data_IF_603803140363
#
_entry.id   IF_603803140363
#
_cell.length_a   1.000
_cell.length_b   1.000
_cell.length_c   1.000
_cell.angle_alpha   90.00
_cell.angle_beta   90.00
_cell.angle_gamma   90.00
#
_symmetry.space_group_name_H-M   'P 1'
#
loop_
_entity.id
_entity.type
_entity.pdbx_description
1 polymer ?
#
# COMPACT_ATOMS: atom_id res chain seq x y z
N UNK A 1 -22.52 33.07 25.53
CA UNK A 1 -20.87 32.70 24.97
C UNK A 1 -20.43 31.62 25.82
N UNK A 2 -20.69 30.82 26.98
CA UNK A 2 -20.36 29.45 27.17
C UNK A 2 -20.76 28.15 26.49
N UNK A 3 -21.82 28.08 25.90
CA UNK A 3 -22.48 27.16 24.92
C UNK A 3 -22.46 26.54 23.98
N UNK A 4 -22.23 28.09 23.41
CA UNK A 4 -21.60 28.45 21.49
C UNK A 4 -20.39 27.16 21.93
N UNK A 5 -19.70 28.00 22.45
CA UNK A 5 -18.14 26.98 22.27
C UNK A 5 -17.82 25.50 22.68
N UNK A 6 -19.08 24.79 23.37
CA UNK A 6 -19.08 23.70 23.76
C UNK A 6 -19.48 23.20 22.45
N UNK A 7 -20.61 23.76 21.81
CA UNK A 7 -21.15 22.67 20.65
C UNK A 7 -20.49 22.22 19.55
N UNK A 8 -19.75 23.37 18.91
CA UNK A 8 -18.39 23.34 18.45
C UNK A 8 -17.60 22.77 18.45
N UNK A 9 -16.87 22.26 19.69
CA UNK A 9 -15.80 21.42 20.10
C UNK A 9 -16.31 19.70 19.94
N UNK A 10 -17.64 19.80 19.99
CA UNK A 10 -18.26 18.18 19.66
C UNK A 10 -18.51 17.79 18.66
N UNK A 11 -18.92 18.86 17.87
CA UNK A 11 -18.96 19.06 16.10
C UNK A 11 -17.25 18.09 15.64
N UNK A 12 -16.23 18.78 16.18
CA UNK A 12 -14.79 18.49 15.62
C UNK A 12 -14.73 17.59 16.04
N UNK A 13 -14.69 16.99 17.31
CA UNK A 13 -13.97 15.72 17.80
C UNK A 13 -14.83 14.75 16.99
N UNK A 14 -16.74 14.55 16.72
CA UNK A 14 -17.42 13.82 15.99
C UNK A 14 -16.50 13.97 14.42
N UNK A 15 -15.68 15.01 14.06
CA UNK A 15 -15.63 14.71 12.86
C UNK A 15 -13.73 13.95 12.84
N UNK A 16 -13.27 14.14 13.75
CA UNK A 16 -11.73 13.66 14.20
C UNK A 16 -12.01 12.18 14.01
N UNK A 17 -13.30 11.84 14.82
CA UNK A 17 -13.40 10.41 15.26
C UNK A 17 -13.76 9.67 13.99
N UNK A 18 -14.58 10.33 13.12
CA UNK A 18 -15.10 9.57 11.91
C UNK A 18 -13.93 9.46 10.67
N UNK A 19 -13.09 10.48 10.74
CA UNK A 19 -11.81 10.32 10.11
C UNK A 19 -10.73 8.86 10.78
N UNK A 20 -10.79 8.82 11.90
CA UNK A 20 -10.07 7.49 12.55
C UNK A 20 -10.56 6.57 12.40
N UNK A 21 -12.16 6.50 12.05
CA UNK A 21 -12.61 5.36 12.08
C UNK A 21 -12.31 5.16 10.49
N UNK A 22 -12.71 6.11 9.67
CA UNK A 22 -12.79 5.82 8.22
C UNK A 22 -11.15 5.85 7.58
N UNK A 23 -9.89 5.99 8.57
CA UNK A 23 -8.72 5.57 8.39
C UNK A 23 -7.89 3.91 8.69
N UNK A 24 -9.01 3.77 9.90
CA UNK A 24 -8.67 2.07 10.57
C UNK A 24 -9.51 1.70 9.22
N UNK A 25 -10.96 1.95 8.63
CA UNK A 25 -11.48 0.97 7.34
C UNK A 25 -10.53 0.61 6.11
N UNK A 26 -10.20 1.60 5.88
CA UNK A 26 -9.33 2.22 4.68
C UNK A 26 -7.76 1.24 4.64
N UNK A 27 -7.23 1.32 6.13
CA UNK A 27 -6.02 0.64 6.27
C UNK A 27 -6.46 -1.24 6.58
N UNK A 28 -7.61 -1.53 6.93
CA UNK A 28 -8.08 -2.60 6.88
C UNK A 28 -8.32 -3.56 5.54
N UNK A 29 -8.81 -2.34 4.36
CA UNK A 29 -9.23 -2.93 3.44
C UNK A 29 -8.01 -2.98 2.68
N UNK A 30 -7.04 -2.27 2.48
CA UNK A 30 -5.53 -2.54 1.73
C UNK A 30 -4.39 -3.26 2.26
N UNK A 31 -4.89 -3.57 3.78
CA UNK A 31 -4.17 -4.89 4.54
C UNK A 31 -4.85 -6.21 3.94
N UNK A 32 -6.14 -6.55 3.80
CA UNK A 32 -6.70 -7.43 2.78
C UNK A 32 -6.55 -7.49 1.35
N UNK A 33 -6.43 -6.56 0.54
CA UNK A 33 -5.95 -6.85 -0.79
C UNK A 33 -4.51 -7.24 -1.10
N UNK A 34 -3.50 -7.23 -0.36
CA UNK A 34 -2.19 -6.46 0.08
C UNK A 34 -2.04 -8.41 0.12
N UNK A 35 -2.00 -8.63 1.72
CA UNK A 35 -1.69 -9.95 2.66
C UNK A 35 -2.59 -10.86 2.29
N UNK A 36 -4.03 -10.60 2.34
CA UNK A 36 -4.67 -11.72 2.30
C UNK A 36 -5.45 -12.12 0.83
N UNK A 37 -5.10 -11.21 -0.90
CA UNK A 37 -5.98 -11.58 -1.37
C UNK A 37 -4.59 -11.58 -2.54
N UNK A 38 -3.15 -11.58 -2.09
CA UNK A 38 -2.22 -11.21 -2.79
C UNK A 38 -2.27 -10.18 -3.93
N UNK A 39 -3.26 -9.30 -4.16
CA UNK A 39 -3.06 -8.49 -5.40
C UNK A 39 -2.54 -7.16 -5.40
N UNK A 40 -1.29 -7.52 -5.99
CA UNK A 40 0.22 -7.14 -6.00
C UNK A 40 0.52 -7.00 -7.58
N UNK A 41 0.07 -6.30 -8.27
CA UNK A 41 0.38 -5.87 -9.46
C UNK A 41 1.37 -5.94 -10.37
N UNK A 42 2.12 -6.52 -11.37
CA UNK A 42 3.81 -6.61 -10.96
C UNK A 42 4.36 -6.95 -10.14
N UNK A 43 3.98 -7.84 -8.94
CA UNK A 43 4.21 -8.06 -7.38
C UNK A 43 4.64 -9.98 -8.04
N UNK A 44 5.38 -10.16 -6.92
CA UNK A 44 6.20 -11.27 -6.29
C UNK A 44 5.68 -12.06 -5.47
N UNK A 45 5.23 -13.33 -4.94
CA UNK A 45 4.56 -13.73 -4.00
C UNK A 45 5.68 -15.38 -3.80
N UNK A 46 5.90 -15.40 -2.48
CA UNK A 46 6.60 -16.57 -2.26
C UNK A 46 6.04 -17.86 -2.23
N UNK A 47 6.31 -18.81 -2.18
CA UNK A 47 5.58 -20.26 -3.13
C UNK A 47 6.48 -21.04 -1.49
N UNK A 48 7.73 -21.14 -1.96
CA UNK A 48 8.37 -21.85 -0.63
C UNK A 48 9.93 -21.42 -0.27
N UNK A 49 10.60 -21.20 0.46
CA UNK A 49 11.91 -20.91 1.40
C UNK A 49 12.16 -21.83 2.16
N UNK A 50 13.50 -22.34 1.44
CA UNK A 50 14.29 -23.20 2.67
C UNK A 50 15.75 -22.37 2.21
N UNK A 51 16.52 -22.78 3.33
CA UNK A 51 17.82 -22.15 3.57
C UNK A 51 18.34 -21.86 1.84
N UNK A 52 18.79 -22.44 1.38
CA UNK A 52 19.47 -22.28 0.19
C UNK A 52 18.55 -22.32 -1.25
N UNK A 53 17.02 -22.39 -1.37
CA UNK A 53 15.86 -22.29 -1.88
C UNK A 53 15.05 -21.50 -2.05
N UNK A 54 14.57 -20.97 -3.07
CA UNK A 54 13.67 -19.82 -3.26
C UNK A 54 12.70 -20.58 -4.43
N UNK A 55 10.92 -20.79 -4.16
CA UNK A 55 10.16 -20.65 -5.00
C UNK A 55 9.29 -19.37 -5.12
N UNK A 56 9.31 -18.77 -6.07
CA UNK A 56 8.38 -17.32 -6.21
C UNK A 56 7.21 -17.07 -7.51
N UNK A 57 6.26 -16.93 -7.28
CA UNK A 57 5.43 -16.66 -8.68
C UNK A 57 5.36 -15.02 -8.85
N UNK A 58 5.82 -14.54 -10.15
CA UNK A 58 5.22 -13.39 -10.42
C UNK A 58 4.01 -13.23 -11.09
N UNK A 59 3.65 -11.80 -11.18
CA UNK A 59 2.25 -11.49 -11.09
C UNK A 59 2.32 -10.70 -12.58
N UNK A 60 1.42 -10.55 -13.36
CA UNK A 60 1.06 -9.67 -14.27
C UNK A 60 0.25 -8.30 -13.91
N UNK A 61 0.24 -7.22 -14.67
CA UNK A 61 -0.71 -6.05 -14.35
C UNK A 61 -2.08 -6.07 -13.35
N UNK A 62 -2.77 -7.51 -13.87
CA UNK A 62 -3.76 -8.08 -13.54
C UNK A 62 -4.25 -8.66 -12.16
N UNK A 63 -2.55 -8.89 -11.74
CA UNK A 63 -2.74 -9.76 -10.06
C UNK A 63 -2.72 -11.54 -10.82
N UNK A 64 -2.89 -11.81 -12.34
CA UNK A 64 -2.59 -12.85 -13.01
C UNK A 64 -1.24 -13.68 -12.67
N UNK A 65 -1.15 -14.95 -11.96
CA UNK A 65 -0.10 -15.99 -12.40
C UNK A 65 1.16 -15.42 -13.75
N UNK A 66 1.67 -15.14 -13.85
CA UNK A 66 2.74 -15.39 -15.39
C UNK A 66 3.95 -16.39 -15.25
N UNK A 67 4.68 -16.35 -14.41
CA UNK A 67 5.70 -16.69 -14.04
C UNK A 67 5.61 -17.94 -13.03
N UNK A 68 6.60 -18.93 -12.50
CA UNK A 68 6.77 -19.65 -11.36
C UNK A 68 8.46 -19.96 -11.25
N UNK A 69 9.31 -19.40 -10.66
CA UNK A 69 10.69 -19.48 -10.44
C UNK A 69 11.16 -20.23 -9.42
N UNK A 70 12.11 -21.05 -9.38
CA UNK A 70 12.98 -21.92 -8.53
C UNK A 70 14.03 -21.40 -8.46
N UNK A 71 14.43 -21.03 -8.05
CA UNK A 71 16.21 -20.99 -7.67
C UNK A 71 17.21 -21.66 -6.52
N UNK A 72 18.29 -22.51 -6.47
CA UNK A 72 18.63 -22.64 -5.60
C UNK A 72 20.19 -22.23 -5.27
N UNK A 73 20.64 -21.80 -4.50
CA UNK A 73 21.93 -21.19 -4.54
C UNK A 73 22.58 -21.51 -3.07
N UNK A 74 23.70 -21.83 -3.18
CA UNK A 74 25.21 -22.30 -1.88
C UNK A 74 25.05 -21.26 -0.93
N UNK A 75 24.44 -20.31 -0.83
CA UNK A 75 24.15 -19.49 0.24
C UNK A 75 23.53 -19.60 1.25
N UNK A 76 23.77 -19.73 2.36
CA UNK A 76 23.18 -19.97 3.34
C UNK A 76 22.38 -18.48 3.64
N UNK A 77 21.00 -18.86 3.79
CA UNK A 77 20.33 -17.41 3.85
C UNK A 77 19.29 -17.05 2.87
N UNK A 78 20.10 -18.11 1.66
CA UNK A 78 18.89 -17.17 0.60
C UNK A 78 17.72 -17.29 0.41
N UNK A 79 16.81 -18.28 0.86
CA UNK A 79 15.28 -18.21 1.09
C UNK A 79 14.87 -17.16 2.16
N UNK A 80 15.51 -16.88 3.25
CA UNK A 80 15.42 -15.20 4.02
C UNK A 80 15.50 -13.98 3.23
N UNK A 81 16.36 -14.36 2.23
CA UNK A 81 16.22 -12.84 1.37
C UNK A 81 15.68 -12.47 0.80
N UNK A 82 15.21 -13.79 -0.19
CA UNK A 82 14.08 -13.59 -0.41
C UNK A 82 12.49 -13.65 -0.34
N UNK A 83 12.36 -14.18 0.89
CA UNK A 83 11.30 -13.84 1.64
C UNK A 83 11.08 -12.19 1.92
N UNK A 84 12.37 -11.72 2.88
CA UNK A 84 12.28 -10.28 3.03
C UNK A 84 12.30 -8.98 2.54
N UNK A 85 13.20 -9.52 0.74
CA UNK A 85 12.70 -8.98 -0.14
C UNK A 85 10.94 -8.94 -0.92
N UNK A 86 10.59 -9.95 -0.38
CA UNK A 86 8.64 -9.85 -1.36
C UNK A 86 7.96 -9.46 0.11
N UNK A 87 8.39 -9.41 1.81
CA UNK A 87 7.49 -8.59 2.40
C UNK A 87 7.86 -7.00 2.47
N UNK A 88 9.16 -6.42 1.92
CA UNK A 88 9.34 -5.30 1.76
C UNK A 88 8.51 -4.77 0.59
N UNK A 89 8.15 -5.79 -0.44
CA UNK A 89 7.64 -5.04 -1.80
C UNK A 89 5.76 -5.36 -1.21
N UNK A 90 5.65 -6.49 -0.47
CA UNK A 90 3.60 -5.86 0.18
C UNK A 90 3.92 -5.27 0.89
N UNK A 91 4.47 -4.68 2.04
CA UNK A 91 4.43 -3.38 2.73
C UNK A 91 4.43 -1.89 1.78
N UNK A 92 5.40 -2.22 0.75
CA UNK A 92 5.34 -0.92 -0.15
C UNK A 92 4.02 -0.76 -1.27
N UNK A 93 3.30 -1.75 -1.65
CA UNK A 93 1.74 -2.05 -1.82
C UNK A 93 1.28 -1.80 -0.68
N UNK A 94 1.02 -1.81 0.72
CA UNK A 94 0.18 -1.66 1.53
C UNK A 94 -0.37 -0.03 1.75
N UNK A 95 1.51 0.36 1.64
CA UNK A 95 1.37 2.01 1.93
C UNK A 95 1.22 2.64 0.67
N UNK A 96 1.06 2.15 -0.39
CA UNK A 96 0.60 2.66 -2.08
C UNK A 96 -0.97 2.97 -1.76
N UNK A 97 -1.59 1.61 -1.30
CA UNK A 97 -3.24 1.59 -1.34
C UNK A 97 -3.92 2.24 -0.52
N UNK A 98 -3.09 2.23 0.61
CA UNK A 98 -3.71 3.33 1.89
C UNK A 98 -3.22 4.58 1.43
N UNK A 99 -2.21 5.10 0.93
CA UNK A 99 -1.89 6.57 0.58
C UNK A 99 -3.29 7.03 -0.41
N UNK A 100 -2.96 5.94 -1.51
CA UNK A 100 -4.18 6.13 -2.42
C UNK A 100 -5.72 6.26 -2.32
N UNK A 101 -6.24 5.26 -1.24
CA UNK A 101 -7.79 5.72 -0.73
C UNK A 101 -7.32 6.39 -0.37
N UNK A 102 -6.58 7.07 0.63
CA UNK A 102 -6.93 8.25 1.94
C UNK A 102 -6.93 9.58 0.89
N UNK A 103 -6.11 9.60 0.43
CA UNK A 103 -6.02 10.48 -1.09
C UNK A 103 -7.18 10.86 -1.77
N UNK A 104 -7.55 9.81 -2.21
CA UNK A 104 -8.81 9.76 -2.64
C UNK A 104 -10.32 10.13 -1.71
N UNK A 105 -10.45 10.15 -0.68
CA UNK A 105 -11.21 10.26 0.26
C UNK A 105 -10.95 11.77 0.65
N UNK A 106 -9.99 12.29 0.76
CA UNK A 106 -9.61 13.38 1.19
C UNK A 106 -9.70 14.47 0.15
N UNK A 107 -9.69 14.49 -1.71
CA UNK A 107 -10.15 14.44 -2.48
C UNK A 107 -11.45 14.82 -2.11
N UNK A 108 -12.14 14.13 -2.22
CA UNK A 108 -13.76 13.54 -2.73
C UNK A 108 -14.14 14.50 -1.75
N UNK A 109 -13.75 14.37 -0.48
CA UNK A 109 -14.16 15.96 0.84
C UNK A 109 -13.73 17.38 0.61
N UNK A 110 -12.75 17.46 0.03
CA UNK A 110 -12.55 18.85 0.08
C UNK A 110 -13.32 19.48 -1.78
N UNK A 111 -13.11 18.88 -2.46
CA UNK A 111 -14.36 18.76 -3.53
C UNK A 111 -15.81 19.06 -2.98
N UNK A 112 -16.32 18.23 -2.25
CA UNK A 112 -17.93 18.78 -1.90
C UNK A 112 -17.57 19.57 -1.22
N UNK A 113 -16.96 20.12 -0.12
CA UNK A 113 -17.04 20.96 0.75
C UNK A 113 -16.99 22.63 0.69
N UNK A 114 -16.04 22.72 -0.34
CA UNK A 114 -15.25 24.08 -0.34
C UNK A 114 -15.50 24.65 -1.93
N UNK A 115 -15.79 24.32 -3.32
CA UNK A 115 -16.23 25.00 -4.26
C UNK A 115 -14.94 25.07 -4.98
N UNK A 116 -13.93 23.89 -4.38
CA UNK A 116 -12.24 24.65 -4.58
C UNK A 116 -12.15 24.26 -6.13
N UNK A 117 -11.31 25.20 -7.01
CA UNK A 117 -11.04 24.58 -8.44
C UNK A 117 -10.03 23.54 -7.93
N UNK A 118 -9.98 22.73 -8.85
CA UNK A 118 -9.77 20.71 -9.12
C UNK A 118 -8.23 20.96 -8.83
N UNK A 119 -7.33 21.55 -8.94
CA UNK A 119 -5.72 21.75 -9.01
C UNK A 119 -5.88 21.98 -7.21
N UNK A 120 -6.78 22.47 -6.90
CA UNK A 120 -6.25 22.80 -5.20
C UNK A 120 -6.79 21.98 -4.33
N UNK A 121 -7.61 20.83 -4.85
CA UNK A 121 -8.22 19.79 -4.39
C UNK A 121 -7.15 18.81 -4.70
N UNK A 122 -6.31 18.69 -5.14
CA UNK A 122 -5.56 17.70 -5.89
C UNK A 122 -4.62 17.81 -4.74
N UNK A 123 -3.61 18.81 -4.99
CA UNK A 123 -2.73 19.84 -4.13
C UNK A 123 -2.73 19.37 -2.45
N UNK A 124 -4.28 19.62 -2.17
CA UNK A 124 -4.47 19.32 -0.61
C UNK A 124 -4.74 18.35 -0.23
N UNK A 125 -5.04 17.05 -1.06
CA UNK A 125 -5.21 15.82 -0.64
C UNK A 125 -3.93 15.00 -0.83
N UNK A 126 -3.11 15.37 -1.03
CA UNK A 126 -1.90 14.56 -0.66
C UNK A 126 -1.29 13.38 -1.98
N UNK A 127 -2.20 13.70 -3.07
CA UNK A 127 -2.55 12.67 -3.48
C UNK A 127 -1.05 11.97 -4.32
N UNK A 128 -0.50 13.32 -5.38
CA UNK A 128 0.78 12.73 -5.58
C UNK A 128 1.94 12.29 -4.64
N UNK A 129 1.51 12.88 -3.38
CA UNK A 129 2.90 12.21 -2.52
C UNK A 129 2.24 10.71 -2.04
N UNK A 130 1.09 10.07 -2.01
CA UNK A 130 0.99 8.88 -2.01
C UNK A 130 1.30 7.87 -3.37
N UNK A 131 1.97 8.08 -4.19
CA UNK A 131 2.20 7.92 -5.24
C UNK A 131 4.08 7.50 -5.02
N UNK A 132 4.78 8.05 -3.83
CA UNK A 132 6.10 7.61 -3.20
C UNK A 132 6.55 6.62 -3.39
N UNK A 133 5.36 5.76 -2.76
CA UNK A 133 5.99 3.93 -2.69
C UNK A 133 5.73 3.19 -3.47
N UNK A 134 5.39 4.15 -5.04
CA UNK A 134 5.75 3.57 -6.47
C UNK A 134 7.57 3.12 -6.40
N UNK A 135 8.39 4.40 -6.05
CA UNK A 135 9.95 4.13 -6.28
C UNK A 135 10.42 2.74 -5.31
N UNK A 136 9.64 2.48 -4.35
CA UNK A 136 10.01 1.69 -3.44
C UNK A 136 9.95 0.33 -4.07
N UNK A 137 8.54 -0.09 -4.42
CA UNK A 137 8.30 -1.03 -5.44
C UNK A 137 8.86 -1.38 -6.65
N UNK A 138 9.55 -0.50 -7.01
CA UNK A 138 10.33 -0.39 -8.53
C UNK A 138 11.60 -0.97 -7.85
N UNK A 139 12.29 -0.05 -6.68
CA UNK A 139 13.28 -1.02 -6.11
C UNK A 139 13.65 -2.52 -5.45
N UNK A 140 12.07 -3.05 -4.93
CA UNK A 140 11.95 -4.09 -4.62
C UNK A 140 11.79 -5.01 -5.41
N UNK A 141 11.21 -4.81 -6.88
CA UNK A 141 11.23 -5.67 -7.97
C UNK A 141 12.68 -5.75 -8.69
N UNK A 142 13.30 -4.93 -8.87
CA UNK A 142 14.71 -4.91 -9.29
C UNK A 142 15.03 -6.28 -8.14
N UNK A 143 15.19 -5.61 -7.38
CA UNK A 143 16.11 -6.62 -6.40
C UNK A 143 15.29 -8.10 -6.11
N UNK A 144 14.14 -8.09 -6.39
CA UNK A 144 13.80 -9.90 -6.72
C UNK A 144 14.23 -9.95 -7.84
N UNK A 145 14.16 -9.55 -9.01
CA UNK A 145 14.36 -10.58 -10.44
C UNK A 145 15.97 -10.40 -9.94
N UNK A 146 16.96 -9.75 -9.35
CA UNK A 146 18.04 -10.19 -9.65
C UNK A 146 18.39 -11.25 -8.36
N UNK A 147 17.80 -11.39 -7.29
CA UNK A 147 17.97 -12.14 -6.39
C UNK A 147 17.22 -13.68 -7.51
N UNK A 148 16.25 -14.02 -8.47
CA UNK A 148 16.02 -14.87 -8.80
C UNK A 148 16.17 -15.21 -10.75
N UNK A 149 17.47 -13.92 -10.72
CA UNK A 149 18.16 -14.72 -12.07
C UNK A 149 19.18 -15.50 -11.86
#
# INVERSE_FOLDING_TARGET
MSKEKTIDDKQKFQEIISFILVGIGVLGLSYMFVFRMSFMPYGYELVSAEESQATVVSYDYLAREQDRMTKEEDHVDFGEFVTNAIERLKVSYLILYTGVLMSTIIFVYEFKRKEKAFLKSILNSGILVSFLPLLSIYNSIDRIEWLMS
#
